data_IF_464544953076
#
_entry.id   IF_464544953076
#
_cell.length_a   1.000
_cell.length_b   1.000
_cell.length_c   1.000
_cell.angle_alpha   90.00
_cell.angle_beta   90.00
_cell.angle_gamma   90.00
#
_symmetry.space_group_name_H-M   'P 1'
#
loop_
_entity.id
_entity.type
_entity.pdbx_description
1 polymer ?
#
# COMPACT_ATOMS: atom_id res chain seq x y z
N UNK A 1 -3.69 11.74 37.80
CA UNK A 1 -4.20 10.94 38.72
C UNK A 1 -5.85 11.03 39.09
N UNK A 2 -6.35 10.16 38.18
CA UNK A 2 -7.97 10.26 38.27
C UNK A 2 -8.62 9.23 37.74
N UNK A 3 -8.57 8.11 38.38
CA UNK A 3 -9.40 6.89 38.47
C UNK A 3 -10.88 7.06 38.31
N UNK A 4 -11.45 6.48 37.19
CA UNK A 4 -12.66 6.16 36.89
C UNK A 4 -13.15 4.98 36.71
N UNK A 5 -13.72 3.76 37.38
CA UNK A 5 -14.20 2.34 37.87
C UNK A 5 -15.97 2.85 37.72
N UNK A 6 -16.12 2.02 36.66
CA UNK A 6 -17.82 2.15 37.18
C UNK A 6 -17.89 0.46 36.12
N UNK A 7 -18.04 -0.46 36.34
CA UNK A 7 -19.56 -1.14 37.30
C UNK A 7 -20.11 -1.69 36.15
N UNK A 8 -20.71 -2.86 35.45
CA UNK A 8 -21.55 -3.86 35.77
C UNK A 8 -22.71 -3.57 35.31
N UNK A 9 -23.28 -4.76 34.33
CA UNK A 9 -24.69 -4.96 33.88
C UNK A 9 -25.08 -6.59 33.58
N UNK A 10 -25.01 -7.62 33.83
CA UNK A 10 -25.43 -8.43 34.00
C UNK A 10 -27.01 -8.81 33.35
N UNK A 11 -27.56 -9.18 32.50
CA UNK A 11 -28.65 -9.38 31.86
C UNK A 11 -28.89 -10.56 31.56
N UNK A 12 -29.60 -11.92 31.83
CA UNK A 12 -29.91 -12.94 31.41
C UNK A 12 -31.23 -12.77 30.73
N UNK A 13 -31.93 -13.64 29.62
CA UNK A 13 -33.04 -13.91 29.64
C UNK A 13 -33.29 -15.03 28.70
N UNK A 14 -33.71 -15.90 29.60
CA UNK A 14 -33.84 -17.17 29.07
C UNK A 14 -35.23 -17.26 28.35
N UNK A 15 -35.29 -18.04 27.11
CA UNK A 15 -36.69 -18.62 26.35
C UNK A 15 -36.53 -19.37 25.94
N UNK A 16 -37.00 -20.77 26.32
CA UNK A 16 -37.49 -21.57 25.32
C UNK A 16 -39.08 -21.97 24.81
N UNK A 17 -39.58 -21.76 23.99
CA UNK A 17 -40.54 -22.57 23.53
C UNK A 17 -40.57 -23.70 22.10
N UNK A 18 -40.63 -24.94 22.57
CA UNK A 18 -41.11 -25.70 21.65
C UNK A 18 -42.53 -25.52 20.95
N UNK A 19 -42.91 -25.98 19.92
CA UNK A 19 -44.47 -26.49 19.47
C UNK A 19 -44.05 -27.24 17.79
N UNK A 20 -44.09 -28.20 18.16
CA UNK A 20 -44.63 -29.08 16.59
C UNK A 20 -45.42 -28.66 15.96
N UNK A 21 -45.46 -28.62 14.59
CA UNK A 21 -46.94 -29.44 13.71
C UNK A 21 -45.84 -29.35 12.45
N UNK A 22 -46.07 -31.01 11.92
CA UNK A 22 -46.23 -31.92 10.82
C UNK A 22 -47.12 -30.86 10.15
N UNK A 23 -46.56 -31.13 9.00
CA UNK A 23 -47.52 -31.61 7.27
C UNK A 23 -46.40 -31.69 6.30
N UNK A 24 -46.13 -32.79 5.75
CA UNK A 24 -45.40 -33.00 4.68
C UNK A 24 -46.27 -32.65 3.11
N UNK A 25 -45.47 -31.53 2.21
CA UNK A 25 -45.75 -31.33 0.73
C UNK A 25 -44.33 -31.11 0.01
N UNK A 26 -44.16 -31.41 -0.97
CA UNK A 26 -43.25 -32.42 -1.75
C UNK A 26 -42.35 -30.83 -2.13
N UNK A 27 -40.75 -31.45 -1.91
CA UNK A 27 -39.63 -30.95 -2.71
C UNK A 27 -40.00 -30.20 -4.15
N UNK A 28 -39.77 -28.51 -4.37
CA UNK A 28 -39.11 -27.98 -4.99
C UNK A 28 -37.24 -28.18 -4.61
N UNK A 29 -36.45 -28.83 -5.56
CA UNK A 29 -35.22 -28.68 -5.84
C UNK A 29 -34.78 -27.10 -5.90
N UNK A 30 -34.62 -26.37 -5.14
CA UNK A 30 -34.23 -24.84 -5.32
C UNK A 30 -32.46 -25.31 -4.83
N UNK A 31 -31.66 -25.53 -6.17
CA UNK A 31 -30.43 -25.58 -6.05
C UNK A 31 -30.12 -23.97 -5.66
N UNK A 32 -29.56 -24.01 -4.22
CA UNK A 32 -28.65 -22.64 -4.10
C UNK A 32 -27.67 -22.41 -4.91
N UNK A 33 -27.79 -21.18 -5.35
CA UNK A 33 -26.37 -20.13 -6.31
C UNK A 33 -25.02 -20.74 -5.57
N UNK A 34 -24.75 -21.55 -6.31
CA UNK A 34 -23.27 -21.72 -5.68
C UNK A 34 -22.37 -20.35 -5.63
N UNK A 35 -21.59 -20.14 -4.68
CA UNK A 35 -20.99 -18.89 -4.61
C UNK A 35 -20.08 -19.12 -5.74
N UNK A 36 -20.21 -17.69 -6.66
CA UNK A 36 -19.09 -17.33 -7.75
C UNK A 36 -17.74 -17.25 -6.98
N UNK A 37 -16.72 -18.01 -6.98
CA UNK A 37 -15.30 -18.54 -6.41
C UNK A 37 -14.62 -16.89 -7.24
N UNK A 38 -14.33 -16.01 -6.58
CA UNK A 38 -13.79 -14.88 -7.66
C UNK A 38 -12.86 -15.63 -8.27
N UNK A 39 -12.74 -14.66 -9.63
CA UNK A 39 -11.33 -15.32 -10.42
C UNK A 39 -10.24 -14.16 -9.73
N UNK A 40 -9.13 -14.94 -9.99
CA UNK A 40 -7.87 -14.51 -9.49
C UNK A 40 -7.67 -13.52 -10.21
N UNK A 41 -7.64 -12.29 -9.88
CA UNK A 41 -7.31 -10.72 -10.50
C UNK A 41 -5.70 -10.67 -11.08
N UNK A 42 -5.58 -10.87 -12.39
CA UNK A 42 -3.90 -10.45 -12.29
C UNK A 42 -3.20 -9.78 -11.62
N UNK A 43 -2.16 -10.52 -11.05
CA UNK A 43 -0.94 -9.58 -10.60
C UNK A 43 -0.33 -8.64 -11.51
N UNK A 44 0.24 -7.69 -11.28
CA UNK A 44 0.84 -6.93 -12.49
C UNK A 44 2.19 -7.47 -12.08
N UNK A 45 3.14 -7.61 -13.79
CA UNK A 45 4.34 -7.99 -13.52
C UNK A 45 5.07 -7.23 -12.91
N UNK A 46 6.01 -8.38 -11.91
CA UNK A 46 6.78 -7.82 -11.23
C UNK A 46 7.92 -7.86 -12.35
N UNK A 47 8.92 -6.48 -12.24
CA UNK A 47 10.32 -6.89 -12.61
C UNK A 47 11.12 -6.01 -12.29
N UNK A 48 12.71 -5.56 -12.59
CA UNK A 48 13.99 -5.31 -11.38
C UNK A 48 13.78 -3.52 -12.16
N UNK A 49 13.15 -3.31 -13.76
CA UNK A 49 13.07 -2.27 -14.44
C UNK A 49 12.12 -1.30 -13.74
N UNK A 50 12.39 0.36 -13.46
CA UNK A 50 11.48 1.17 -13.42
C UNK A 50 11.17 1.46 -14.90
N UNK A 51 9.95 2.24 -14.84
CA UNK A 51 9.38 3.01 -16.18
C UNK A 51 9.85 4.20 -16.13
N UNK A 52 10.32 4.61 -17.22
CA UNK A 52 10.81 6.13 -17.20
C UNK A 52 10.18 7.19 -16.46
N UNK A 53 8.78 6.56 -16.64
CA UNK A 53 8.09 8.34 -16.02
C UNK A 53 7.98 8.13 -14.68
N UNK A 54 8.53 7.03 -14.14
CA UNK A 54 9.26 7.41 -12.69
C UNK A 54 10.27 7.67 -12.38
N UNK A 55 11.35 7.93 -13.26
CA UNK A 55 12.52 8.04 -12.78
C UNK A 55 12.78 9.55 -13.05
N UNK A 56 13.84 10.15 -12.35
CA UNK A 56 14.24 11.63 -11.84
C UNK A 56 14.98 11.92 -10.74
N UNK A 57 15.19 12.99 -10.55
CA UNK A 57 15.66 13.63 -9.03
C UNK A 57 14.10 14.19 -8.97
N UNK A 58 14.09 14.08 -7.47
CA UNK A 58 12.52 14.76 -6.53
C UNK A 58 13.15 15.61 -5.45
N UNK A 59 12.33 16.64 -5.30
CA UNK A 59 12.49 17.03 -3.72
C UNK A 59 11.33 18.31 -3.34
N UNK A 60 10.90 18.11 -2.29
CA UNK A 60 9.88 18.75 -1.48
C UNK A 60 9.37 20.06 -2.12
N UNK A 61 10.36 20.73 -2.69
CA UNK A 61 10.27 21.87 -3.45
C UNK A 61 11.37 22.06 -4.29
N UNK A 62 11.14 23.16 -5.34
CA UNK A 62 11.89 23.65 -6.17
C UNK A 62 13.13 24.01 -5.89
N UNK A 63 13.20 24.72 -4.57
CA UNK A 63 14.02 25.18 -3.80
C UNK A 63 15.14 24.04 -3.35
N UNK A 64 14.54 22.65 -2.74
CA UNK A 64 15.15 21.89 -2.21
C UNK A 64 16.22 21.27 -3.39
N UNK A 65 15.81 21.37 -4.70
CA UNK A 65 16.43 20.93 -6.17
C UNK A 65 17.44 21.36 -6.24
N UNK A 66 17.88 22.73 -6.06
CA UNK A 66 18.96 23.20 -6.57
C UNK A 66 20.01 23.11 -5.10
N UNK A 67 19.78 23.19 -3.93
CA UNK A 67 20.24 22.57 -2.72
C UNK A 67 20.78 21.09 -2.47
N UNK A 68 22.33 20.73 -2.94
CA UNK A 68 23.04 19.96 -2.65
C UNK A 68 22.90 19.39 -1.31
N UNK A 69 22.75 17.74 -1.11
CA UNK A 69 22.48 16.85 -0.09
C UNK A 69 21.36 17.50 0.77
N UNK A 70 20.17 18.12 0.40
CA UNK A 70 19.23 18.47 1.02
C UNK A 70 18.30 17.13 1.58
N UNK A 71 17.95 17.02 2.43
CA UNK A 71 17.19 15.67 2.91
C UNK A 71 15.95 15.26 2.19
N UNK A 72 15.21 15.54 1.59
CA UNK A 72 14.13 15.25 1.02
C UNK A 72 14.63 15.75 -0.88
N UNK A 73 15.79 15.20 -0.84
CA UNK A 73 16.23 14.74 -2.28
C UNK A 73 15.86 13.28 -2.49
N UNK A 74 15.41 12.98 -3.81
CA UNK A 74 15.80 11.53 -4.03
C UNK A 74 15.78 11.46 -5.72
N UNK A 75 16.77 10.32 -6.08
CA UNK A 75 17.13 10.40 -7.32
C UNK A 75 15.98 8.66 -7.46
N UNK A 76 15.64 8.88 -8.57
CA UNK A 76 14.88 7.12 -9.17
C UNK A 76 15.44 6.88 -10.43
N UNK A 77 16.63 5.83 -10.77
CA UNK A 77 16.84 5.79 -12.45
C UNK A 77 15.96 4.13 -12.29
N UNK A 78 16.02 3.67 -13.95
CA UNK A 78 15.75 2.77 -14.37
C UNK A 78 16.27 1.13 -12.92
N UNK A 79 17.22 1.53 -12.29
CA UNK A 79 17.70 0.41 -11.76
C UNK A 79 17.72 0.73 -10.07
N UNK A 80 18.08 1.69 -10.03
CA UNK A 80 18.67 2.17 -8.27
C UNK A 80 18.11 3.32 -7.52
N UNK A 81 17.74 3.60 -6.63
CA UNK A 81 16.89 4.48 -5.88
C UNK A 81 17.94 5.01 -5.00
N UNK A 82 17.98 6.49 -5.11
CA UNK A 82 19.22 7.18 -3.81
C UNK A 82 17.87 8.33 -3.15
N UNK A 83 18.07 8.50 -1.77
CA UNK A 83 17.18 9.18 -0.63
C UNK A 83 18.81 9.66 0.18
N UNK A 84 18.46 11.11 0.75
CA UNK A 84 19.59 11.77 1.50
C UNK A 84 21.30 11.03 2.00
N UNK A 85 20.18 9.83 2.68
CA UNK A 85 21.28 9.10 3.52
C UNK A 85 21.27 7.68 3.20
N UNK A 86 20.60 6.77 2.20
CA UNK A 86 20.99 5.58 1.48
C UNK A 86 20.78 5.22 0.60
N UNK A 87 21.39 4.74 -0.08
CA UNK A 87 20.73 4.25 -1.44
C UNK A 87 20.76 2.91 -1.76
N UNK A 88 20.62 2.45 -3.05
CA UNK A 88 20.62 0.83 -3.00
C UNK A 88 19.85 0.36 -4.48
N UNK A 89 20.44 -1.09 -4.62
CA UNK A 89 19.44 -1.41 -6.35
C UNK A 89 18.30 -1.90 -6.26
N UNK A 90 17.73 -1.51 -7.05
CA UNK A 90 16.15 -2.21 -7.05
C UNK A 90 16.17 -2.96 -7.28
N UNK A 91 15.54 -3.95 -6.55
CA UNK A 91 15.67 -6.04 -6.66
C UNK A 91 13.92 -6.46 -7.26
N UNK A 92 12.86 -5.51 -7.24
CA UNK A 92 11.41 -5.48 -7.74
C UNK A 92 10.94 -4.27 -8.00
N UNK A 93 9.80 -4.30 -8.66
CA UNK A 93 9.44 -3.07 -9.36
C UNK A 93 8.19 -3.98 -9.84
N UNK A 94 6.83 -3.20 -9.20
CA UNK A 94 5.34 -3.65 -9.90
C UNK A 94 4.93 -2.10 -9.73
N UNK A 95 4.52 -1.68 -11.06
CA UNK A 95 3.55 -0.94 -11.79
C UNK A 95 2.30 -0.69 -12.35
N UNK A 96 1.40 0.26 -11.85
CA UNK A 96 0.11 0.00 -12.22
C UNK A 96 -0.61 1.62 -12.23
N UNK A 97 -0.71 1.62 -13.45
CA UNK A 97 -0.42 3.56 -14.30
C UNK A 97 -0.04 4.33 -13.49
N UNK A 98 -0.52 4.99 -12.80
CA UNK A 98 0.55 6.56 -11.82
C UNK A 98 1.01 5.93 -10.60
N UNK A 99 0.90 4.37 -9.84
CA UNK A 99 1.08 3.83 -8.92
C UNK A 99 2.34 2.87 -8.65
N UNK A 100 3.49 3.30 -8.11
CA UNK A 100 4.38 1.95 -8.19
C UNK A 100 5.03 1.70 -6.72
N UNK A 101 4.92 0.05 -6.69
CA UNK A 101 5.89 -0.32 -5.47
C UNK A 101 6.98 -0.72 -6.11
N UNK A 102 8.20 -0.43 -4.81
CA UNK A 102 9.82 -0.47 -5.35
C UNK A 102 10.40 -1.18 -4.29
N UNK A 103 10.77 -2.49 -4.10
CA UNK A 103 11.80 -3.28 -3.36
C UNK A 103 13.33 -2.97 -3.61
N UNK A 104 14.12 -2.91 -2.52
CA UNK A 104 15.23 -2.47 -3.07
C UNK A 104 16.19 -2.48 -2.28
N UNK A 105 17.39 -2.92 -2.43
CA UNK A 105 18.48 -2.95 -1.28
C UNK A 105 19.15 -1.64 -0.55
N UNK A 106 18.56 -1.42 0.06
CA UNK A 106 19.47 -0.05 0.69
C UNK A 106 20.71 -0.22 1.68
N UNK A 107 21.86 0.77 1.62
CA UNK A 107 22.64 1.12 2.29
C UNK A 107 22.54 2.42 2.51
N UNK A 108 23.22 2.38 3.33
CA UNK A 108 23.33 3.63 4.74
C UNK A 108 23.73 3.54 6.11
N UNK A 109 24.55 4.34 6.37
CA UNK A 109 24.98 4.41 7.97
C UNK A 109 25.58 3.18 7.91
N UNK A 110 26.36 2.23 7.14
CA UNK A 110 27.38 1.03 6.80
C UNK A 110 26.15 0.04 6.90
N UNK A 111 25.04 -0.04 7.09
CA UNK A 111 24.06 -1.08 7.15
C UNK A 111 23.51 -1.47 5.56
N UNK A 112 23.08 -2.42 5.26
CA UNK A 112 22.14 -3.09 4.27
C UNK A 112 21.11 -3.60 4.73
N UNK A 113 19.72 -3.17 4.40
CA UNK A 113 18.49 -3.27 4.35
C UNK A 113 17.66 -3.48 3.23
N UNK A 114 16.78 -4.80 2.94
CA UNK A 114 15.86 -4.65 1.90
C UNK A 114 14.36 -3.93 2.21
N UNK A 115 13.98 -2.57 1.90
CA UNK A 115 13.31 -1.80 2.09
C UNK A 115 11.91 -1.67 0.94
N UNK A 116 10.37 -1.64 1.18
CA UNK A 116 9.48 -1.25 0.09
C UNK A 116 9.55 0.37 0.45
N UNK A 117 8.89 0.65 -0.91
CA UNK A 117 8.96 2.01 -1.30
C UNK A 117 7.38 1.96 -2.24
N UNK A 118 6.24 2.67 -1.90
CA UNK A 118 5.18 3.03 -2.26
C UNK A 118 4.82 4.50 -2.60
N UNK A 119 4.59 4.78 -4.40
CA UNK A 119 4.82 5.85 -4.89
C UNK A 119 3.17 6.10 -5.43
N UNK A 120 2.82 7.54 -5.72
CA UNK A 120 1.72 7.61 -6.66
C UNK A 120 2.27 9.18 -6.97
N UNK A 121 2.47 8.84 -8.84
CA UNK A 121 3.17 9.61 -10.02
C UNK A 121 1.21 10.63 -10.04
N UNK A 122 1.88 12.10 -9.89
CA UNK A 122 0.39 12.91 -10.18
C UNK A 122 0.34 12.99 -11.94
N UNK A 123 -0.74 12.92 -11.91
CA UNK A 123 -1.23 12.88 -13.62
C UNK A 123 -0.58 13.76 -14.82
N UNK A 124 -0.21 14.64 -14.06
CA UNK A 124 0.93 15.68 -14.87
C UNK A 124 2.55 15.04 -14.78
N UNK A 125 2.72 14.24 -14.26
CA UNK A 125 3.96 13.38 -13.86
C UNK A 125 4.84 14.62 -13.37
N UNK A 126 4.96 15.84 -12.53
CA UNK A 126 5.42 16.84 -12.02
C UNK A 126 5.36 16.31 -10.25
N UNK A 127 4.79 15.09 -9.78
CA UNK A 127 4.64 15.46 -8.25
C UNK A 127 4.76 13.75 -8.07
N UNK A 128 5.81 13.54 -7.26
CA UNK A 128 5.52 11.96 -6.63
C UNK A 128 5.50 12.09 -5.16
N UNK A 129 4.32 11.54 -4.89
CA UNK A 129 3.77 11.45 -3.69
C UNK A 129 4.08 10.01 -3.23
N UNK A 130 4.53 9.91 -1.80
CA UNK A 130 5.15 8.35 -0.61
C UNK A 130 3.95 8.24 -0.22
N UNK A 131 2.91 7.43 -0.67
CA UNK A 131 1.64 6.77 -0.45
C UNK A 131 1.71 6.13 1.16
N UNK A 132 2.99 5.81 1.84
CA UNK A 132 2.47 5.47 3.29
C UNK A 132 2.91 6.53 4.03
N UNK A 133 3.93 7.43 4.02
CA UNK A 133 3.88 9.24 4.70
C UNK A 133 3.40 10.37 4.35
N UNK A 134 3.00 10.31 3.17
CA UNK A 134 1.94 10.90 2.40
C UNK A 134 2.88 12.31 1.64
N UNK A 135 4.62 11.71 2.08
CA UNK A 135 5.88 13.03 1.82
C UNK A 135 5.27 13.15 0.47
N UNK A 136 4.77 14.75 -0.38
CA UNK A 136 4.54 14.80 -1.86
C UNK A 136 6.26 15.37 -2.03
N UNK A 137 6.73 15.36 -2.93
CA UNK A 137 8.54 15.41 -3.73
C UNK A 137 7.79 15.84 -5.12
N UNK A 138 8.48 17.12 -5.42
CA UNK A 138 8.20 17.95 -6.92
C UNK A 138 9.61 17.26 -7.80
N UNK A 139 9.33 16.92 -8.85
CA UNK A 139 10.40 16.84 -10.10
C UNK A 139 11.28 18.22 -10.52
N UNK A 140 12.44 17.51 -9.85
CA UNK A 140 13.30 18.83 -10.33
C UNK A 140 13.76 18.24 -12.04
N UNK A 141 13.59 19.69 -12.70
CA UNK A 141 13.80 19.53 -14.09
C UNK A 141 15.95 19.81 -14.34
#
# INVERSE_FOLDING_TARGET
>A
MRIHVIALGLLLAAGCTAQDTDTAAPAADAQAPTPAVPEPVPEPPTTDTVPVQFQGDYAADIAACTAPGHVTRMTITDSRIEFHESSGEITAVEANGNDIDITARLTGEGETREAASSFRLSDDGLTLTDTVNGLARQRCD
#
